data_IF_704756665377
#
_entry.id   IF_704756665377
#
_cell.length_a   1.000
_cell.length_b   1.000
_cell.length_c   1.000
_cell.angle_alpha   90.00
_cell.angle_beta   90.00
_cell.angle_gamma   90.00
#
_symmetry.space_group_name_H-M   'P 1'
#
loop_
_entity.id
_entity.type
_entity.pdbx_description
1 polymer ?
#
# COMPACT_ATOMS: atom_id res chain seq x y z
N UNK A 1 4.12 5.15 -5.59
CA UNK A 1 4.17 4.56 -5.10
C UNK A 1 4.77 3.29 -6.36
N UNK A 2 5.99 3.29 -6.24
CA UNK A 2 7.18 2.44 -7.47
C UNK A 2 7.16 0.88 -6.74
N UNK A 3 6.55 -0.01 -7.44
CA UNK A 3 6.61 -1.36 -7.14
C UNK A 3 7.95 -2.25 -7.61
N UNK A 4 8.66 -2.30 -6.75
CA UNK A 4 10.20 -2.95 -7.71
C UNK A 4 10.22 -4.04 -8.12
N UNK A 5 9.91 -4.25 -10.21
CA UNK A 5 9.53 -5.25 -10.82
C UNK A 5 11.57 -6.11 -10.40
N UNK A 6 11.36 -7.51 -9.05
CA UNK A 6 11.60 -8.54 -9.32
C UNK A 6 10.95 -9.48 -9.79
N UNK A 7 11.59 -10.77 -10.50
CA UNK A 7 10.76 -11.63 -11.43
C UNK A 7 9.30 -12.19 -10.91
N UNK A 8 8.23 -12.20 -11.58
CA UNK A 8 7.06 -12.12 -10.91
C UNK A 8 6.84 -13.64 -11.78
N UNK A 9 6.53 -14.94 -10.22
CA UNK A 9 5.97 -16.14 -11.03
C UNK A 9 4.35 -15.62 -10.66
N UNK A 10 3.51 -16.14 -11.61
CA UNK A 10 2.10 -16.45 -11.25
C UNK A 10 2.07 -17.78 -11.34
N UNK A 11 1.35 -18.59 -10.12
CA UNK A 11 1.11 -20.05 -9.94
C UNK A 11 -0.23 -20.04 -10.28
N UNK A 12 -1.12 -20.41 -10.85
CA UNK A 12 -2.30 -21.02 -11.47
C UNK A 12 -2.79 -22.26 -10.61
N UNK A 13 -4.73 -22.32 -10.58
CA UNK A 13 -4.85 -23.11 -9.53
C UNK A 13 -4.78 -24.58 -9.84
N UNK A 14 -4.54 -24.43 -11.52
CA UNK A 14 -4.00 -26.26 -12.14
C UNK A 14 -2.42 -26.32 -11.76
N UNK A 15 -1.52 -25.66 -11.46
CA UNK A 15 -0.41 -25.76 -10.89
C UNK A 15 0.62 -25.09 -12.03
N UNK A 16 -0.21 -24.65 -13.06
CA UNK A 16 0.60 -24.03 -14.19
C UNK A 16 1.49 -22.67 -13.73
N UNK A 17 2.81 -22.17 -13.86
CA UNK A 17 3.37 -21.19 -13.35
C UNK A 17 4.16 -20.36 -15.23
N UNK A 18 3.42 -19.12 -15.05
CA UNK A 18 3.99 -17.99 -15.94
C UNK A 18 5.00 -17.54 -15.11
N UNK A 19 6.11 -17.54 -15.28
CA UNK A 19 7.29 -16.33 -15.16
C UNK A 19 7.31 -14.96 -16.23
N UNK A 20 7.44 -14.21 -15.47
CA UNK A 20 7.28 -12.94 -16.13
C UNK A 20 8.51 -12.30 -15.78
N UNK A 21 9.57 -12.17 -16.82
CA UNK A 21 10.24 -10.78 -16.81
C UNK A 21 9.91 -9.75 -16.47
N UNK A 22 10.59 -8.91 -15.87
CA UNK A 22 10.67 -7.44 -15.72
C UNK A 22 10.90 -6.28 -16.83
N UNK A 23 11.51 -6.95 -17.76
CA UNK A 23 11.43 -5.52 -19.16
C UNK A 23 10.65 -5.39 -19.89
N UNK A 24 9.35 -5.19 -19.02
CA UNK A 24 7.50 -4.41 -19.51
C UNK A 24 8.24 -3.05 -19.89
N UNK A 25 8.10 -2.34 -20.80
CA UNK A 25 7.53 -1.24 -21.54
C UNK A 25 6.87 -0.41 -20.31
N UNK A 26 7.22 1.23 -20.03
CA UNK A 26 6.74 1.57 -18.99
C UNK A 26 4.88 2.21 -19.45
N UNK A 27 4.91 2.25 -20.93
CA UNK A 27 3.39 1.83 -21.55
C UNK A 27 3.05 0.66 -21.06
N UNK A 28 3.54 -0.50 -21.18
CA UNK A 28 2.68 -1.83 -20.84
C UNK A 28 2.86 -2.06 -18.87
N UNK A 29 3.07 -1.12 -18.19
CA UNK A 29 3.35 -1.35 -16.72
C UNK A 29 1.99 -1.17 -15.80
N UNK A 30 0.97 -0.36 -16.33
CA UNK A 30 0.10 -0.08 -16.22
C UNK A 30 -0.80 -1.32 -16.45
N UNK A 31 -1.01 -1.70 -17.99
CA UNK A 31 -1.10 -3.31 -18.01
C UNK A 31 -1.54 -4.31 -17.54
N UNK A 32 0.12 -4.46 -17.23
CA UNK A 32 0.37 -5.20 -16.13
C UNK A 32 0.31 -5.35 -14.95
N UNK A 33 0.24 -3.80 -14.03
CA UNK A 33 -0.21 -3.88 -12.64
C UNK A 33 -1.72 -4.04 -12.41
N UNK A 34 -2.64 -3.83 -13.75
CA UNK A 34 -3.74 -4.21 -13.15
C UNK A 34 -4.31 -5.86 -13.59
N UNK A 35 -4.12 -6.35 -14.38
CA UNK A 35 -3.97 -7.81 -14.48
C UNK A 35 -3.66 -8.31 -12.14
N UNK A 36 -2.68 -7.60 -12.08
CA UNK A 36 -2.56 -8.51 -10.24
C UNK A 36 -2.61 -7.27 -9.28
N UNK A 37 -3.33 -6.25 -9.68
CA UNK A 37 -3.49 -5.46 -8.56
C UNK A 37 -5.21 -5.56 -8.76
N UNK A 38 -5.47 -6.61 -8.10
CA UNK A 38 -6.95 -7.24 -8.29
C UNK A 38 -8.00 -6.80 -6.70
N UNK A 39 -6.63 -6.91 -6.03
CA UNK A 39 -7.56 -6.28 -4.57
C UNK A 39 -8.51 -5.44 -4.55
N UNK A 40 -9.42 -4.93 -4.05
CA UNK A 40 -10.63 -4.55 -4.15
C UNK A 40 -9.78 -2.82 -3.91
N UNK A 41 -8.56 -2.95 -2.97
CA UNK A 41 -8.03 -1.30 -2.74
C UNK A 41 -7.64 -0.87 -4.11
N UNK A 42 -7.59 -1.46 -5.35
CA UNK A 42 -6.96 -0.88 -6.49
C UNK A 42 -8.05 -1.16 -7.75
N UNK A 43 -9.05 -1.79 -7.13
CA UNK A 43 -10.23 -1.80 -8.66
C UNK A 43 -10.57 -0.47 -8.46
N UNK A 44 -11.02 0.11 -9.93
CA UNK A 44 -11.95 1.08 -10.41
C UNK A 44 -13.07 1.53 -9.99
N UNK A 45 -13.74 -0.19 -9.50
CA UNK A 45 -14.96 0.39 -8.38
C UNK A 45 -15.18 0.78 -6.69
N UNK A 46 -15.59 1.07 -5.91
CA UNK A 46 -15.43 1.55 -4.63
C UNK A 46 -16.46 0.30 -3.55
N UNK A 47 -15.91 -0.11 -2.80
CA UNK A 47 -16.92 -0.85 -1.57
C UNK A 47 -17.32 0.50 -0.68
N UNK A 48 -16.22 1.79 -0.99
CA UNK A 48 -17.09 2.25 0.51
C UNK A 48 -17.88 3.36 -0.21
N UNK A 49 -18.38 3.41 -1.80
CA UNK A 49 -19.22 5.21 -2.05
C UNK A 49 -18.60 4.82 -3.40
N UNK A 50 -19.90 5.81 -4.07
CA UNK A 50 -19.28 6.52 -5.23
C UNK A 50 -18.23 7.55 -5.83
N UNK A 51 -17.85 8.04 -4.31
CA UNK A 51 -16.82 8.84 -5.16
C UNK A 51 -15.40 8.05 -4.34
N UNK A 52 -14.45 8.94 -5.27
CA UNK A 52 -13.07 8.45 -4.62
C UNK A 52 -12.60 9.64 -4.28
N UNK A 53 -11.58 9.91 -3.54
CA UNK A 53 -10.45 10.62 -3.68
C UNK A 53 -9.50 10.18 -4.06
N UNK A 54 -8.44 10.50 -4.91
CA UNK A 54 -6.98 10.04 -5.26
C UNK A 54 -6.10 11.27 -5.34
N UNK A 55 -5.09 11.29 -4.10
CA UNK A 55 -3.90 11.94 -3.86
C UNK A 55 -2.70 10.97 -4.47
N UNK A 56 -1.45 12.24 -4.96
CA UNK A 56 -0.18 11.52 -5.14
C UNK A 56 0.20 11.68 -3.73
N UNK A 57 0.85 10.95 -3.39
CA UNK A 57 1.56 10.38 -2.36
C UNK A 57 2.49 11.85 -1.67
N UNK A 58 3.35 11.76 -2.67
CA UNK A 58 3.97 12.79 -2.06
C UNK A 58 3.41 14.50 -1.70
N UNK A 59 2.12 14.86 -2.67
CA UNK A 59 1.41 15.75 -2.33
C UNK A 59 0.65 15.80 -0.98
N UNK A 60 0.34 14.59 -0.34
CA UNK A 60 -0.01 14.24 0.96
C UNK A 60 1.07 14.73 1.95
N UNK A 61 2.11 14.12 1.92
CA UNK A 61 3.27 14.49 3.20
C UNK A 61 3.67 15.72 2.50
N UNK A 62 3.87 16.23 1.70
CA UNK A 62 4.38 17.61 1.74
C UNK A 62 3.25 18.40 2.50
N UNK A 63 1.85 18.24 2.61
CA UNK A 63 0.80 19.03 3.06
C UNK A 63 1.06 18.78 4.41
N UNK A 64 1.14 17.30 4.77
CA UNK A 64 1.63 17.25 6.09
C UNK A 64 2.91 18.09 6.93
N UNK A 65 4.02 17.96 6.04
CA UNK A 65 5.04 18.26 6.24
C UNK A 65 4.70 19.82 6.60
N UNK A 66 3.92 20.83 6.21
CA UNK A 66 3.90 21.85 5.94
C UNK A 66 2.93 22.73 7.12
N UNK A 67 1.91 21.20 7.16
CA UNK A 67 0.79 21.99 8.62
C UNK A 67 1.79 21.30 9.88
N UNK A 68 1.92 20.42 9.99
CA UNK A 68 2.49 19.18 10.84
C UNK A 68 3.75 19.58 11.56
N UNK A 69 4.99 19.39 10.78
CA UNK A 69 6.43 19.20 11.20
C UNK A 69 6.74 20.32 11.33
N UNK A 70 5.94 22.02 10.60
CA UNK A 70 6.80 23.31 10.70
C UNK A 70 7.69 23.48 9.32
N UNK A 71 7.16 22.45 8.32
CA UNK A 71 7.77 22.30 6.69
C UNK A 71 9.11 20.79 6.63
N UNK A 72 9.44 20.54 7.83
CA UNK A 72 10.20 19.25 8.38
C UNK A 72 10.02 17.82 7.49
N UNK A 73 10.73 17.12 6.84
CA UNK A 73 10.50 15.98 6.83
C UNK A 73 9.82 15.42 7.51
N UNK A 74 8.72 14.45 7.38
CA UNK A 74 8.06 13.67 8.36
C UNK A 74 8.70 12.77 8.83
N UNK A 75 8.37 11.93 9.62
CA UNK A 75 9.28 10.62 10.65
C UNK A 75 7.77 9.47 10.01
N UNK A 76 8.47 8.15 9.51
CA UNK A 76 8.14 7.41 9.04
C UNK A 76 8.10 6.05 10.15
N UNK A 77 7.35 5.55 10.70
CA UNK A 77 7.65 4.49 11.70
C UNK A 77 6.77 3.08 12.16
N UNK A 78 7.61 1.85 11.73
CA UNK A 78 6.45 0.66 11.64
C UNK A 78 5.33 0.44 12.83
N UNK A 79 4.59 1.04 12.75
CA UNK A 79 3.16 1.27 13.95
C UNK A 79 2.98 -0.14 14.01
N UNK A 80 2.19 -0.90 13.26
CA UNK A 80 1.98 -2.74 13.98
C UNK A 80 1.13 -2.93 12.26
N UNK A 81 1.33 -4.33 12.12
CA UNK A 81 0.98 -5.49 11.30
C UNK A 81 -0.22 -5.94 11.49
N UNK A 82 -1.08 -5.91 11.11
CA UNK A 82 -2.71 -6.22 11.24
C UNK A 82 -2.92 -7.76 10.47
N UNK A 83 -3.29 -8.63 10.67
CA UNK A 83 -3.39 -10.26 9.88
C UNK A 83 -4.96 -9.75 9.87
N UNK A 84 -5.50 -10.15 8.63
CA UNK A 84 -7.05 -10.37 8.80
C UNK A 84 -7.44 -11.17 8.03
N UNK A 85 -8.31 -12.02 8.06
CA UNK A 85 -8.98 -13.73 7.63
C UNK A 85 -8.49 -13.75 6.05
N UNK A 86 -8.15 -12.63 5.23
CA UNK A 86 -7.81 -12.50 3.71
C UNK A 86 -6.37 -11.05 3.78
N UNK A 87 -6.06 -11.12 4.45
CA UNK A 87 -5.06 -10.04 4.20
C UNK A 87 -4.20 -9.20 5.48
N UNK A 88 -3.05 -9.11 5.13
CA UNK A 88 -1.84 -8.48 5.80
C UNK A 88 -1.53 -6.93 5.94
N UNK A 89 -2.28 -5.84 6.70
CA UNK A 89 -2.24 -5.25 6.69
C UNK A 89 -0.85 -4.14 7.42
N UNK A 90 0.28 -3.84 6.71
CA UNK A 90 1.44 -2.56 7.39
C UNK A 90 0.93 -1.54 7.68
N UNK A 91 0.59 -0.90 8.73
CA UNK A 91 0.43 0.29 9.38
C UNK A 91 1.97 1.25 9.07
N UNK A 92 2.16 1.99 8.79
CA UNK A 92 3.50 2.95 8.54
C UNK A 92 2.50 4.16 9.43
N UNK A 93 3.06 4.33 10.82
CA UNK A 93 2.85 6.23 11.33
C UNK A 93 3.47 7.06 10.36
N UNK A 94 3.00 7.77 10.22
CA UNK A 94 3.75 9.43 9.99
C UNK A 94 3.74 10.37 11.08
N UNK A 95 4.41 10.57 11.49
CA UNK A 95 4.53 11.36 12.43
C UNK A 95 5.35 12.85 12.23
N UNK A 96 5.65 14.03 13.59
CA UNK A 96 6.47 15.13 13.29
C UNK A 96 7.77 15.04 13.85
N UNK A 97 8.94 15.23 13.60
CA UNK A 97 9.77 15.30 13.87
C UNK A 97 9.71 15.57 15.98
N UNK A 98 9.00 16.54 16.16
CA UNK A 98 8.72 16.98 17.58
C UNK A 98 8.33 15.90 18.42
N UNK A 99 7.82 14.59 17.60
CA UNK A 99 7.08 13.27 18.63
C UNK A 99 8.00 12.44 18.62
N UNK A 100 9.00 12.66 18.49
CA UNK A 100 10.17 11.42 17.73
C UNK A 100 10.43 10.57 19.66
N UNK A 101 10.45 10.69 20.62
CA UNK A 101 10.61 10.49 21.70
C UNK A 101 9.55 9.62 21.66
N UNK A 102 8.47 10.30 21.84
CA UNK A 102 6.80 9.37 22.23
C UNK A 102 6.66 8.12 21.20
N UNK A 103 7.39 7.79 20.07
CA UNK A 103 7.45 7.02 18.95
C UNK A 103 8.38 6.73 18.71
N UNK A 104 9.56 6.40 20.06
CA UNK A 104 10.77 5.65 19.72
C UNK A 104 10.68 4.37 19.49
N UNK A 105 10.06 3.69 20.58
CA UNK A 105 9.78 2.74 20.48
C UNK A 105 9.11 1.77 19.69
N UNK A 106 9.06 2.31 18.11
CA UNK A 106 8.49 2.19 17.01
C UNK A 106 9.77 1.81 16.20
N UNK A 107 10.28 0.90 15.33
CA UNK A 107 11.53 1.06 14.16
C UNK A 107 11.07 2.04 13.27
N UNK A 108 11.98 2.82 12.74
CA UNK A 108 11.73 4.07 11.71
C UNK A 108 11.11 2.63 10.64
N UNK A 109 11.14 3.13 9.75
CA UNK A 109 10.72 2.96 8.19
C UNK A 109 11.69 2.78 7.13
N UNK A 110 13.36 2.35 7.50
CA UNK A 110 14.35 2.29 6.63
C UNK A 110 14.48 1.28 5.46
N UNK A 111 15.14 1.72 4.32
CA UNK A 111 15.08 0.34 3.50
C UNK A 111 15.65 -0.37 4.06
N UNK A 112 15.69 -1.41 3.60
CA UNK A 112 16.37 -2.79 4.16
C UNK A 112 16.43 -4.09 3.07
N UNK A 113 17.26 -5.16 2.75
CA UNK A 113 16.97 -6.24 1.37
C UNK A 113 15.74 -6.82 1.94
N UNK A 114 15.12 -7.05 3.15
CA UNK A 114 13.95 -7.71 2.86
C UNK A 114 12.82 -7.13 3.72
N UNK A 115 12.51 -5.14 3.60
CA UNK A 115 11.28 -4.66 4.08
C UNK A 115 10.34 -4.76 3.04
N UNK A 116 8.92 -5.42 3.86
CA UNK A 116 7.96 -4.97 2.59
C UNK A 116 7.19 -3.81 2.36
N UNK A 117 7.90 -2.83 3.09
CA UNK A 117 7.59 -1.65 2.73
C UNK A 117 8.56 -0.68 3.15
N UNK A 118 9.40 0.54 2.65
CA UNK A 118 10.33 1.03 2.80
C UNK A 118 10.39 2.36 2.28
N UNK A 119 10.70 3.52 2.44
CA UNK A 119 10.49 5.08 2.54
C UNK A 119 12.07 5.18 1.99
N UNK A 120 11.69 5.68 0.51
CA UNK A 120 13.44 5.97 0.25
C UNK A 120 12.90 7.97 -0.06
N UNK A 121 13.90 8.57 0.25
CA UNK A 121 14.20 9.94 0.56
C UNK A 121 14.74 10.47 -0.80
N UNK A 122 15.93 10.15 -1.58
CA UNK A 122 16.49 10.58 -2.46
C UNK A 122 16.13 9.19 -3.50
N UNK A 123 16.16 9.75 -4.88
CA UNK A 123 16.52 11.14 -5.02
C UNK A 123 15.16 11.57 -5.19
N UNK A 124 14.15 11.60 -5.14
CA UNK A 124 12.89 11.82 -4.88
C UNK A 124 11.84 10.93 -3.62
N UNK A 125 11.07 11.03 -2.77
CA UNK A 125 11.00 10.75 -1.64
C UNK A 125 9.76 9.97 -1.92
N UNK A 126 9.55 8.31 -2.28
CA UNK A 126 9.02 7.67 -2.31
C UNK A 126 8.72 6.33 -1.78
N UNK A 127 7.52 5.28 -1.34
CA UNK A 127 7.28 4.46 -1.31
C UNK A 127 7.89 3.49 -1.96
N UNK A 128 8.69 2.39 -1.54
CA UNK A 128 8.79 0.93 -2.13
C UNK A 128 7.95 0.15 -1.44
N UNK A 129 7.11 -0.67 -2.15
CA UNK A 129 6.37 -1.79 -1.36
C UNK A 129 6.51 -2.86 -2.09
N UNK A 130 6.76 -3.95 -1.59
CA UNK A 130 7.70 -5.31 -1.99
C UNK A 130 6.62 -6.46 -1.59
N UNK A 131 5.13 -6.06 -2.24
CA UNK A 131 4.20 -7.38 -1.08
C UNK A 131 4.83 -8.45 -1.73
N UNK A 132 4.24 -9.35 -0.96
CA UNK A 132 4.48 -11.20 -0.89
C UNK A 132 3.55 -11.50 -1.71
N UNK A 133 2.19 -10.98 -1.57
CA UNK A 133 0.97 -10.94 -2.28
C UNK A 133 0.21 -10.10 -2.39
N UNK A 134 -0.34 -9.82 -4.03
CA UNK A 134 -1.19 -8.58 -4.29
C UNK A 134 -2.49 -8.68 -4.84
N UNK A 135 -2.59 -10.11 -5.08
CA UNK A 135 -3.90 -10.78 -5.45
C UNK A 135 -4.56 -12.01 -4.35
N UNK A 136 -5.54 -11.95 -4.44
CA UNK A 136 -6.77 -13.15 -4.11
C UNK A 136 -6.58 -14.10 -4.85
N UNK A 137 -5.88 -14.23 -5.96
CA UNK A 137 -6.09 -15.65 -7.27
C UNK A 137 -4.55 -15.93 -6.59
N UNK A 138 -3.48 -15.34 -6.98
CA UNK A 138 -2.02 -15.65 -7.93
C UNK A 138 -1.11 -15.49 -6.00
N UNK A 139 -0.34 -16.59 -6.15
CA UNK A 139 1.12 -15.99 -5.06
C UNK A 139 2.20 -15.86 -6.27
N UNK A 140 2.92 -14.84 -5.05
CA UNK A 140 3.93 -14.53 -5.87
C UNK A 140 5.23 -14.91 -4.73
N UNK A 141 5.88 -16.19 -5.48
CA UNK A 141 7.36 -16.89 -4.72
C UNK A 141 8.40 -16.55 -4.94
N UNK A 142 9.01 -16.05 -3.92
CA UNK A 142 10.77 -15.85 -3.48
C UNK A 142 10.84 -17.67 -3.79
N UNK A 143 11.86 -17.74 -4.59
CA UNK A 143 12.28 -19.28 -4.58
C UNK A 143 13.14 -19.59 -3.20
N UNK A 144 12.81 -20.61 -2.68
CA UNK A 144 13.13 -21.14 -0.95
C UNK A 144 12.54 -20.63 -0.09
N UNK A 145 11.14 -21.10 -0.42
CA UNK A 145 10.47 -21.92 0.91
C UNK A 145 8.89 -22.21 0.44
N UNK A 146 8.61 -23.55 0.07
CA UNK A 146 7.43 -24.41 -0.25
C UNK A 146 6.97 -24.44 0.38
N UNK A 147 5.65 -23.58 0.90
CA UNK A 147 4.19 -23.73 2.00
C UNK A 147 3.19 -24.65 1.45
N UNK A 148 3.80 -25.89 1.87
CA UNK A 148 2.05 -27.10 1.19
C UNK A 148 1.07 -26.80 1.92
N UNK A 149 0.27 -26.95 1.34
CA UNK A 149 -1.59 -26.98 1.84
C UNK A 149 -2.20 -25.19 2.20
N UNK A 150 -3.21 -25.12 1.81
CA UNK A 150 -4.23 -24.49 1.85
C UNK A 150 -3.94 -22.92 2.14
N UNK A 151 -3.36 -22.11 1.32
CA UNK A 151 -2.99 -21.20 1.28
C UNK A 151 -4.31 -19.78 1.42
N UNK A 152 -4.66 -19.61 2.53
CA UNK A 152 -5.59 -18.78 2.72
C UNK A 152 -4.65 -17.55 1.91
N UNK A 153 -5.93 -16.94 0.76
CA UNK A 153 -5.64 -15.94 -0.61
C UNK A 153 -4.86 -14.62 0.53
N UNK A 154 -3.96 -14.06 0.78
CA UNK A 154 -3.95 -13.09 1.93
C UNK A 154 -3.33 -11.77 0.65
N UNK A 155 -3.87 -11.03 1.01
CA UNK A 155 -3.19 -9.82 0.16
C UNK A 155 -2.98 -8.63 1.09
N UNK A 156 -1.37 -8.69 0.72
CA UNK A 156 -0.76 -6.69 1.27
C UNK A 156 -1.44 -5.96 1.13
N UNK A 157 -1.11 -4.96 2.15
CA UNK A 157 -1.46 -3.64 2.11
C UNK A 157 -0.87 -2.86 3.02
N UNK A 158 -0.33 -1.44 2.44
CA UNK A 158 0.29 -0.52 3.37
C UNK A 158 -0.84 0.61 3.57
N UNK A 159 -0.87 0.77 4.69
CA UNK A 159 -1.72 1.93 5.62
C UNK A 159 -0.62 3.24 5.90
N UNK A 160 -1.01 4.41 5.53
CA UNK A 160 -0.56 5.12 6.26
C UNK A 160 -1.26 5.96 7.22
N UNK A 161 -0.64 6.00 8.80
CA UNK A 161 -1.66 6.86 9.51
C UNK A 161 -0.87 7.99 9.68
N UNK A 162 -1.14 9.06 9.60
CA UNK A 162 -0.80 10.20 10.04
C UNK A 162 -1.32 10.98 11.12
N UNK A 163 -0.37 11.00 12.11
CA UNK A 163 -0.77 11.62 13.37
C UNK A 163 -1.14 13.22 13.05
N UNK A 164 -2.25 13.47 13.29
CA UNK A 164 -2.78 15.00 13.21
C UNK A 164 -3.77 15.33 14.92
N UNK A 165 -3.53 14.92 15.92
CA UNK A 165 -4.51 15.03 17.31
C UNK A 165 -5.39 15.41 16.30
N UNK A 166 -6.24 16.78 17.51
CA UNK A 166 -7.73 17.28 16.83
C UNK A 166 -7.85 18.10 16.12
N UNK A 167 -6.22 18.38 15.31
CA UNK A 167 -6.89 18.93 13.51
C UNK A 167 -6.98 18.25 12.75
N UNK A 168 -7.06 18.46 11.44
CA UNK A 168 -7.47 18.46 10.32
C UNK A 168 -6.01 18.41 8.84
N UNK A 169 -5.67 17.66 8.38
CA UNK A 169 -4.92 17.82 7.32
C UNK A 169 -5.97 18.47 5.96
N UNK A 170 -5.79 19.79 5.66
CA UNK A 170 -6.23 20.76 5.10
C UNK A 170 -5.49 21.07 3.34
N UNK A 171 -6.55 20.43 2.74
CA UNK A 171 -5.90 20.41 1.13
C UNK A 171 -7.03 21.57 0.70
N UNK A 172 -6.52 22.82 -0.45
CA UNK A 172 -7.27 23.34 -1.13
C UNK A 172 -8.83 23.16 -2.13
N UNK A 173 -9.88 23.44 -1.73
CA UNK A 173 -10.81 22.99 -2.27
C UNK A 173 -10.67 22.86 -4.14
N UNK A 174 -9.61 23.60 -4.77
CA UNK A 174 -9.42 22.98 -5.97
C UNK A 174 -8.71 21.84 -6.30
N UNK A 175 -7.62 21.58 -4.81
CA UNK A 175 -7.43 20.05 -5.43
C UNK A 175 -7.78 18.95 -4.62
N UNK A 176 -8.89 19.22 -3.77
CA UNK A 176 -10.33 18.26 -3.79
C UNK A 176 -10.98 17.92 -4.66
N UNK A 177 -11.30 19.05 -5.35
CA UNK A 177 -12.30 18.92 -6.46
C UNK A 177 -11.71 18.05 -7.63
N UNK A 178 -10.24 18.25 -8.02
CA UNK A 178 -9.39 17.63 -8.96
C UNK A 178 -9.13 16.03 -8.97
N UNK A 179 -9.19 15.84 -7.39
CA UNK A 179 -8.69 14.93 -6.63
C UNK A 179 -10.35 13.82 -6.60
N UNK A 180 -11.35 14.25 -6.75
CA UNK A 180 -12.41 13.38 -6.36
C UNK A 180 -12.53 12.97 -8.23
N UNK A 181 -13.22 11.32 -8.14
CA UNK A 181 -13.33 10.86 -9.34
C UNK A 181 -14.47 9.86 -9.04
N UNK A 182 -15.59 9.78 -9.93
CA UNK A 182 -16.85 9.13 -9.14
C UNK A 182 -16.34 7.50 -9.75
N UNK A 183 -16.80 6.73 -9.28
CA UNK A 183 -16.68 5.22 -9.52
C UNK A 183 -18.21 4.81 -9.04
N UNK A 184 -18.03 3.49 -10.03
CA UNK A 184 -18.84 2.43 -9.93
C UNK A 184 -18.90 1.63 -8.28
N UNK A 185 -20.38 1.35 -7.70
CA UNK A 185 -20.41 0.40 -6.86
C UNK A 185 -19.87 -0.64 -6.81
N UNK A 186 -18.38 -1.00 -6.03
CA UNK A 186 -17.73 -1.98 -6.12
C UNK A 186 -18.51 -3.20 -5.43
N UNK A 187 -18.62 -4.80 -6.09
CA UNK A 187 -18.82 -5.93 -4.93
C UNK A 187 -18.68 -5.91 -3.62
N UNK A 188 -20.16 -6.22 -3.04
CA UNK A 188 -20.38 -6.12 -1.30
C UNK A 188 -19.01 -6.56 -1.03
N UNK A 189 -18.31 -6.62 0.00
CA UNK A 189 -17.37 -7.71 0.98
C UNK A 189 -18.22 -8.59 1.23
N UNK A 190 -18.18 -9.51 0.66
CA UNK A 190 -18.71 -11.36 1.47
C UNK A 190 -18.75 -11.00 3.13
N UNK A 191 -19.74 -10.81 3.57
CA UNK A 191 -19.73 -10.22 4.83
C UNK A 191 -19.00 -11.75 6.08
N UNK A 192 -18.51 -10.99 6.41
CA UNK A 192 -17.46 -12.02 7.49
C UNK A 192 -18.38 -11.81 8.59
N UNK A 193 -18.25 -13.03 9.15
CA UNK A 193 -19.06 -13.72 10.36
C UNK A 193 -17.75 -13.40 11.29
N UNK A 194 -17.57 -12.22 11.95
CA UNK A 194 -16.90 -12.33 13.36
C UNK A 194 -17.32 -13.61 14.28
N UNK A 195 -16.44 -14.36 14.41
CA UNK A 195 -16.50 -14.86 15.79
C UNK A 195 -15.85 -14.45 16.60
N UNK A 196 -16.28 -13.97 17.96
CA UNK A 196 -15.01 -13.24 18.88
C UNK A 196 -14.65 -14.30 19.56
#
# INVERSE_FOLDING_TARGET
MEAESRSMKIVHRNGAVEEITPEIPDGERGQFLSKFATSPAFLSSSRYGSYRLTFDLRDVLDRYSEQFCAGRPPVMRIWKTELFKQAVMYVVLVHSPSENEKFSQHPLLTEEENSICAFRKEPEPHFIWRPQAMCEKHSLSRETHVWHQTAALCVDHVALTLLVDDQVLRFTEQKLRRSLSFCEKGDRPVKFNTVL
#
